data_IF_596862468282
#
_entry.id   IF_596862468282
#
_cell.length_a   1.000
_cell.length_b   1.000
_cell.length_c   1.000
_cell.angle_alpha   90.00
_cell.angle_beta   90.00
_cell.angle_gamma   90.00
#
_symmetry.space_group_name_H-M   'P 1'
#
loop_
_entity.id
_entity.type
_entity.pdbx_description
1 polymer ?
#
# COMPACT_ATOMS: atom_id res chain seq x y z
N UNK A 1 33.46 35.23 -44.06
CA UNK A 1 32.37 34.15 -44.06
C UNK A 1 31.25 33.95 -44.71
N UNK A 2 31.80 34.49 -45.81
CA UNK A 2 30.51 33.95 -47.33
C UNK A 2 31.08 32.93 -47.94
N UNK A 3 32.57 32.41 -48.19
CA UNK A 3 33.02 31.11 -48.63
C UNK A 3 32.59 29.87 -48.11
N UNK A 4 32.38 29.55 -46.84
CA UNK A 4 32.08 28.19 -46.47
C UNK A 4 30.60 27.89 -46.86
N UNK A 5 29.37 29.18 -46.52
CA UNK A 5 28.12 28.34 -47.32
C UNK A 5 28.33 28.22 -49.38
N UNK A 6 29.36 28.61 -50.28
CA UNK A 6 28.92 28.35 -51.71
C UNK A 6 29.25 26.40 -51.37
N UNK A 7 30.58 25.78 -50.74
CA UNK A 7 30.65 24.77 -50.77
C UNK A 7 30.33 23.46 -50.56
N UNK A 8 28.99 24.04 -49.20
CA UNK A 8 28.15 23.11 -48.93
C UNK A 8 27.14 23.03 -49.80
N UNK A 9 26.45 23.70 -50.48
CA UNK A 9 25.66 23.59 -51.65
C UNK A 9 25.49 22.81 -52.83
N UNK A 10 26.90 23.01 -53.17
CA UNK A 10 27.45 22.33 -54.67
C UNK A 10 28.11 20.98 -54.34
N UNK A 11 28.42 20.47 -53.30
CA UNK A 11 28.51 19.24 -52.91
C UNK A 11 27.47 18.88 -52.58
N UNK A 12 26.09 19.21 -51.86
CA UNK A 12 25.21 18.73 -52.09
C UNK A 12 24.43 18.46 -53.32
N UNK A 13 24.60 19.34 -54.09
CA UNK A 13 24.24 18.94 -55.80
C UNK A 13 24.73 18.10 -56.30
N UNK A 14 25.90 17.82 -55.56
CA UNK A 14 26.78 16.55 -56.16
C UNK A 14 26.30 15.36 -55.95
N UNK A 15 26.01 15.46 -54.67
CA UNK A 15 26.24 13.45 -54.19
C UNK A 15 24.47 13.67 -54.59
N UNK A 16 23.37 14.81 -54.67
CA UNK A 16 22.13 14.53 -55.35
C UNK A 16 22.23 14.16 -56.71
N UNK A 17 22.83 14.65 -57.70
CA UNK A 17 23.06 13.86 -59.19
C UNK A 17 24.00 12.72 -58.99
N UNK A 18 24.77 12.89 -57.87
CA UNK A 18 25.50 11.04 -58.35
C UNK A 18 24.31 10.20 -57.63
N UNK A 19 23.35 10.28 -56.88
CA UNK A 19 22.07 9.85 -56.10
C UNK A 19 21.11 9.38 -57.35
N UNK A 20 20.53 10.50 -57.53
CA UNK A 20 19.80 10.65 -59.13
C UNK A 20 20.33 9.45 -60.07
N UNK A 21 21.48 9.78 -60.65
CA UNK A 21 22.26 9.02 -61.99
C UNK A 21 21.96 7.31 -61.68
N UNK A 22 22.04 6.92 -60.18
CA UNK A 22 22.26 6.34 -59.68
C UNK A 22 20.72 5.25 -59.94
N UNK A 23 20.09 5.63 -59.56
CA UNK A 23 18.35 5.53 -59.60
C UNK A 23 17.90 5.50 -60.97
N UNK A 24 18.65 5.96 -62.01
CA UNK A 24 17.83 6.26 -62.96
C UNK A 24 18.20 5.16 -64.05
N UNK A 25 19.27 3.67 -63.77
CA UNK A 25 18.49 2.58 -64.34
C UNK A 25 17.48 1.71 -63.95
N UNK A 26 17.19 1.89 -62.50
CA UNK A 26 16.34 0.79 -61.84
C UNK A 26 14.82 0.72 -62.17
N UNK A 27 14.08 -0.25 -62.08
CA UNK A 27 13.10 -0.58 -62.23
C UNK A 27 12.22 0.01 -61.49
N UNK A 28 10.91 1.13 -61.63
CA UNK A 28 10.06 1.70 -60.70
C UNK A 28 10.15 1.06 -59.20
N UNK A 29 10.04 -0.23 -59.07
CA UNK A 29 9.27 -1.49 -58.25
C UNK A 29 10.95 -1.04 -56.85
N UNK A 30 12.00 -1.12 -57.81
CA UNK A 30 13.08 -0.75 -57.02
C UNK A 30 13.36 0.20 -55.95
N UNK A 31 12.95 1.32 -56.86
CA UNK A 31 12.94 2.88 -56.57
C UNK A 31 12.27 3.22 -55.28
N UNK A 32 10.99 2.46 -55.74
CA UNK A 32 9.78 2.52 -54.25
C UNK A 32 10.38 1.75 -53.31
N UNK A 33 10.85 0.37 -53.39
CA UNK A 33 11.23 -0.18 -52.06
C UNK A 33 12.69 0.26 -51.96
N UNK A 34 13.78 1.18 -52.33
CA UNK A 34 14.86 1.53 -51.42
C UNK A 34 14.13 2.47 -50.54
N UNK A 35 13.37 3.75 -51.37
CA UNK A 35 12.52 4.78 -51.05
C UNK A 35 12.26 4.32 -49.72
N UNK A 36 10.98 3.53 -49.28
CA UNK A 36 11.08 3.23 -48.58
C UNK A 36 11.57 2.71 -47.38
N UNK A 37 12.81 1.49 -47.46
CA UNK A 37 13.77 1.51 -46.91
C UNK A 37 14.49 2.62 -45.75
N UNK A 38 15.09 3.65 -46.81
CA UNK A 38 15.20 4.78 -46.29
C UNK A 38 14.45 5.31 -45.53
N UNK A 39 13.63 5.96 -45.61
CA UNK A 39 12.49 6.21 -45.01
C UNK A 39 12.55 5.65 -43.58
N UNK A 40 12.15 4.46 -43.50
CA UNK A 40 12.20 3.43 -42.43
C UNK A 40 13.60 3.67 -41.23
N UNK A 41 14.57 3.75 -42.23
CA UNK A 41 15.71 4.03 -41.48
C UNK A 41 15.75 5.11 -40.97
N UNK A 42 15.67 6.20 -41.64
CA UNK A 42 15.69 8.22 -41.18
C UNK A 42 14.73 8.05 -39.88
N UNK A 43 13.27 7.16 -40.05
CA UNK A 43 12.56 6.84 -39.05
C UNK A 43 12.81 6.67 -37.89
N UNK A 44 13.91 5.28 -37.64
CA UNK A 44 14.16 4.53 -37.09
C UNK A 44 15.34 5.24 -36.52
N UNK A 45 15.94 5.88 -37.01
CA UNK A 45 17.50 7.26 -36.24
C UNK A 45 16.56 7.96 -35.51
N UNK A 46 15.69 8.74 -36.28
CA UNK A 46 14.92 9.71 -35.69
C UNK A 46 14.49 9.60 -34.00
N UNK A 47 13.70 8.22 -34.29
CA UNK A 47 12.80 7.47 -33.16
C UNK A 47 14.20 7.13 -31.86
N UNK A 48 15.33 6.48 -32.17
CA UNK A 48 16.65 6.60 -31.41
C UNK A 48 16.85 7.08 -30.70
N UNK A 49 17.43 8.60 -31.78
CA UNK A 49 17.58 9.99 -31.08
C UNK A 49 16.37 10.86 -29.80
N UNK A 50 14.82 10.51 -30.22
CA UNK A 50 14.42 10.36 -29.53
C UNK A 50 14.07 10.28 -28.77
N UNK A 51 14.85 8.61 -28.12
CA UNK A 51 14.51 7.91 -27.13
C UNK A 51 15.72 8.34 -26.18
N UNK A 52 16.70 8.47 -26.50
CA UNK A 52 18.28 8.65 -25.98
C UNK A 52 18.26 9.79 -25.44
N UNK A 53 17.72 10.87 -25.97
CA UNK A 53 17.21 12.07 -25.18
C UNK A 53 16.16 12.15 -24.04
N UNK A 54 15.00 11.36 -24.41
CA UNK A 54 14.63 11.14 -23.44
C UNK A 54 15.09 10.21 -21.98
N UNK A 55 15.51 9.47 -22.46
CA UNK A 55 16.81 8.58 -21.21
C UNK A 55 17.59 9.46 -20.89
N UNK A 56 18.77 10.41 -21.33
CA UNK A 56 19.58 11.29 -20.98
C UNK A 56 18.76 12.52 -19.84
N UNK A 57 17.41 12.66 -20.03
CA UNK A 57 17.16 13.48 -19.28
C UNK A 57 15.91 12.91 -18.33
N UNK A 58 15.48 11.38 -18.45
CA UNK A 58 15.80 11.18 -17.31
C UNK A 58 16.46 10.74 -15.94
N UNK A 59 17.71 10.60 -16.76
CA UNK A 59 18.84 9.95 -15.67
C UNK A 59 19.50 11.02 -15.24
N UNK A 60 19.49 12.52 -15.75
CA UNK A 60 19.73 13.85 -14.96
C UNK A 60 18.68 14.16 -14.43
N UNK A 61 17.45 13.58 -14.11
CA UNK A 61 16.56 13.88 -13.16
C UNK A 61 16.70 12.70 -12.25
N UNK A 62 17.00 11.82 -12.56
CA UNK A 62 17.29 11.26 -11.10
C UNK A 62 18.51 11.36 -10.55
N UNK A 63 19.52 11.54 -11.47
CA UNK A 63 20.74 12.22 -10.60
C UNK A 63 20.43 13.49 -9.35
N UNK A 64 19.81 14.01 -9.87
CA UNK A 64 19.27 15.39 -9.07
C UNK A 64 18.95 15.06 -8.03
N UNK A 65 17.86 14.45 -8.17
CA UNK A 65 16.58 14.01 -7.14
C UNK A 65 17.43 12.68 -5.96
N UNK A 66 18.67 12.00 -6.95
CA UNK A 66 19.24 11.29 -5.89
C UNK A 66 20.42 12.21 -4.69
N UNK A 67 21.10 13.31 -5.34
CA UNK A 67 21.33 14.23 -4.85
C UNK A 67 20.55 14.71 -3.97
N UNK A 68 19.69 15.53 -3.87
CA UNK A 68 18.27 15.96 -3.08
C UNK A 68 18.17 15.07 -1.82
N UNK A 69 17.76 13.67 -1.79
CA UNK A 69 17.87 12.54 -1.74
C UNK A 69 18.71 12.43 -0.38
N UNK A 70 20.16 11.87 -0.91
CA UNK A 70 20.67 12.45 -0.29
C UNK A 70 21.04 13.33 1.42
N UNK A 71 20.83 14.54 0.68
CA UNK A 71 21.05 15.35 1.34
C UNK A 71 20.15 15.81 2.46
N UNK A 72 18.90 15.54 2.33
CA UNK A 72 17.48 15.99 3.10
C UNK A 72 16.83 14.35 3.65
N UNK A 73 17.05 13.49 3.15
CA UNK A 73 16.56 12.66 3.99
C UNK A 73 16.71 12.35 5.53
N UNK A 74 17.68 12.55 5.56
CA UNK A 74 17.49 12.47 7.92
C UNK A 74 17.22 13.14 7.88
N UNK A 75 16.87 14.45 7.80
CA UNK A 75 16.83 15.69 8.46
C UNK A 75 15.18 15.55 8.22
N UNK A 76 14.44 15.16 7.33
CA UNK A 76 13.11 15.24 6.77
C UNK A 76 12.71 13.99 7.24
N UNK A 77 13.33 12.85 8.10
CA UNK A 77 12.94 11.57 8.86
C UNK A 77 12.66 12.22 10.05
N UNK A 78 13.85 12.94 10.88
CA UNK A 78 13.68 13.71 11.99
C UNK A 78 12.81 14.57 12.45
N UNK A 79 12.10 15.27 11.00
CA UNK A 79 11.44 16.05 11.78
C UNK A 79 10.33 15.61 11.53
N UNK A 80 9.49 14.63 10.44
CA UNK A 80 8.28 13.98 10.68
C UNK A 80 8.43 12.87 11.59
N UNK A 81 9.32 12.49 12.15
CA UNK A 81 8.94 11.63 13.97
C UNK A 81 9.00 12.47 14.97
N UNK A 82 9.45 13.83 14.71
CA UNK A 82 9.46 14.67 15.99
C UNK A 82 7.73 14.88 16.41
N UNK A 83 7.63 15.19 17.32
CA UNK A 83 6.46 15.90 17.98
C UNK A 83 6.27 17.70 17.47
N UNK A 84 5.41 17.63 17.20
CA UNK A 84 4.62 18.98 16.42
C UNK A 84 5.66 20.14 16.63
N UNK A 85 6.48 19.67 15.50
CA UNK A 85 7.81 21.22 15.15
C UNK A 85 6.66 22.35 14.21
N UNK A 86 7.07 23.25 15.05
CA UNK A 86 6.31 24.71 13.93
C UNK A 86 7.28 24.96 12.61
N UNK A 87 6.81 25.61 11.48
CA UNK A 87 7.09 25.46 10.45
C UNK A 87 8.20 26.11 10.32
N UNK A 88 8.82 27.41 11.28
CA UNK A 88 9.88 27.96 11.19
C UNK A 88 11.17 27.33 11.24
N UNK A 89 10.95 26.21 12.70
CA UNK A 89 12.27 25.22 12.58
C UNK A 89 12.70 24.40 12.10
N UNK A 90 11.36 24.13 11.12
CA UNK A 90 11.77 22.72 9.64
C UNK A 90 12.11 23.60 8.78
N UNK A 91 11.41 24.95 8.32
CA UNK A 91 12.50 25.75 7.63
C UNK A 91 14.51 25.70 7.94
N UNK A 92 14.38 26.35 9.30
CA UNK A 92 15.97 26.41 9.36
C UNK A 92 16.62 25.31 9.80
N UNK A 93 16.07 23.82 9.86
CA UNK A 93 16.36 22.34 9.96
C UNK A 93 16.95 22.20 8.14
N UNK A 94 16.21 22.54 7.48
CA UNK A 94 15.88 22.26 6.11
C UNK A 94 17.09 23.61 5.31
N UNK A 95 17.18 24.45 5.50
CA UNK A 95 18.41 25.37 5.47
C UNK A 95 19.52 25.22 5.58
N UNK A 96 19.36 24.56 6.75
CA UNK A 96 21.15 24.04 7.48
C UNK A 96 21.82 22.68 6.65
N UNK A 97 21.10 22.00 5.80
CA UNK A 97 21.47 21.31 4.64
C UNK A 97 21.97 21.14 3.57
N UNK A 98 21.59 22.46 3.02
CA UNK A 98 22.08 23.30 1.82
C UNK A 98 22.21 24.72 1.84
N UNK A 99 22.10 25.48 2.29
CA UNK A 99 21.96 26.98 2.60
C UNK A 99 20.92 27.54 1.92
N UNK A 100 20.26 26.73 1.39
CA UNK A 100 18.97 27.51 0.48
C UNK A 100 18.20 28.73 1.01
N UNK A 101 17.67 29.05 0.13
CA UNK A 101 16.69 30.28 0.46
C UNK A 101 15.06 29.20 0.13
N UNK A 102 14.34 29.75 1.05
CA UNK A 102 12.34 29.20 1.28
C UNK A 102 12.04 29.12 -0.28
N UNK A 103 12.17 29.90 -0.91
CA UNK A 103 11.65 29.98 -2.27
C UNK A 103 12.11 29.10 -3.05
N UNK A 104 13.77 28.78 -3.03
CA UNK A 104 14.68 27.66 -3.78
C UNK A 104 14.09 26.40 -3.13
N UNK A 105 14.02 26.62 -1.95
CA UNK A 105 13.54 25.02 -1.56
C UNK A 105 12.08 24.46 -1.82
N UNK A 106 11.25 25.51 -2.05
CA UNK A 106 10.10 24.97 -2.97
C UNK A 106 10.17 25.04 -4.04
N UNK A 107 10.72 25.07 -4.88
CA UNK A 107 11.22 25.10 -6.08
C UNK A 107 11.14 24.03 -6.63
N UNK A 108 12.32 22.84 -5.71
CA UNK A 108 12.43 21.64 -5.96
C UNK A 108 11.51 20.61 -5.15
N UNK A 109 9.98 20.86 -5.22
CA UNK A 109 9.20 20.22 -4.47
C UNK A 109 8.88 19.15 -5.28
N UNK A 110 9.17 19.02 -6.53
CA UNK A 110 9.03 17.95 -7.77
C UNK A 110 10.42 17.28 -6.80
N UNK A 111 11.59 17.17 -6.59
CA UNK A 111 12.07 16.08 -6.34
C UNK A 111 12.06 16.09 -4.53
N UNK A 112 11.05 16.47 -3.74
CA UNK A 112 11.16 16.56 -2.44
C UNK A 112 9.90 15.05 -2.48
N UNK A 113 8.79 15.10 -2.89
CA UNK A 113 7.81 14.25 -3.54
C UNK A 113 7.82 12.88 -3.27
N UNK A 114 9.10 12.15 -4.53
CA UNK A 114 9.40 10.73 -4.11
C UNK A 114 10.24 10.45 -2.88
N UNK A 115 11.01 11.32 -2.18
CA UNK A 115 11.37 10.98 -0.90
C UNK A 115 10.60 10.98 0.82
N UNK A 116 9.73 11.76 0.13
CA UNK A 116 8.53 11.36 1.66
C UNK A 116 7.80 10.41 1.32
N UNK A 117 7.36 10.24 -0.08
CA UNK A 117 6.57 8.80 -0.14
C UNK A 117 7.29 7.68 0.07
N UNK A 118 8.52 7.60 -0.09
CA UNK A 118 9.32 6.60 0.31
C UNK A 118 9.74 6.75 2.02
N UNK A 119 10.09 8.03 2.63
CA UNK A 119 10.15 8.01 4.19
C UNK A 119 9.17 7.44 4.76
N UNK A 120 7.87 7.74 4.47
CA UNK A 120 6.51 7.41 4.62
C UNK A 120 6.41 5.49 4.88
N UNK A 121 6.91 5.55 3.10
CA UNK A 121 6.30 3.92 2.81
C UNK A 121 7.78 2.83 3.96
N UNK A 122 8.61 3.59 4.10
CA UNK A 122 9.65 2.40 5.20
C UNK A 122 8.90 3.04 6.50
N UNK A 123 8.21 3.85 7.27
CA UNK A 123 7.64 3.74 8.86
C UNK A 123 6.59 3.45 8.67
N UNK A 124 6.18 1.61 8.46
CA UNK A 124 4.71 1.19 8.36
C UNK A 124 3.99 1.44 9.78
N UNK A 125 4.79 1.40 10.66
CA UNK A 125 4.81 1.51 11.94
C UNK A 125 3.40 2.52 12.77
N UNK A 126 3.89 3.75 12.29
CA UNK A 126 3.21 5.23 11.63
C UNK A 126 2.04 5.72 10.84
N UNK A 127 0.57 5.23 11.34
CA UNK A 127 -0.20 5.92 9.97
C UNK A 127 -0.22 7.11 10.12
N UNK A 128 -0.02 8.03 11.28
CA UNK A 128 -0.20 9.54 11.09
C UNK A 128 1.20 10.01 11.13
N UNK A 129 1.43 11.27 10.89
CA UNK A 129 2.60 12.27 10.77
C UNK A 129 2.30 13.29 11.11
N UNK A 130 2.43 14.07 12.59
CA UNK A 130 1.35 15.53 12.70
C UNK A 130 2.51 16.31 12.10
N UNK A 131 3.64 16.25 11.71
CA UNK A 131 4.59 17.49 11.09
C UNK A 131 4.48 17.08 8.99
N UNK A 132 3.43 16.53 8.39
CA UNK A 132 3.32 16.05 7.22
C UNK A 132 3.19 16.73 6.73
N UNK A 133 1.74 17.38 7.13
CA UNK A 133 1.35 18.21 6.21
C UNK A 133 2.03 19.94 6.13
N UNK A 134 2.19 20.16 7.15
CA UNK A 134 3.51 21.53 7.48
C UNK A 134 4.84 21.41 6.59
N UNK A 135 5.02 20.09 6.47
CA UNK A 135 6.31 19.87 6.09
C UNK A 135 6.16 20.28 4.77
N UNK A 136 4.93 19.56 3.68
CA UNK A 136 4.77 19.70 2.81
C UNK A 136 4.67 20.70 2.08
N UNK A 137 4.26 21.80 2.86
CA UNK A 137 3.58 22.90 2.71
C UNK A 137 4.97 24.02 2.44
N UNK A 138 6.01 23.32 3.35
CA UNK A 138 7.00 24.42 3.41
C UNK A 138 8.12 23.90 1.89
N UNK A 139 7.92 22.62 1.90
CA UNK A 139 8.39 22.06 1.00
C UNK A 139 7.75 22.35 -0.32
N UNK A 140 7.13 22.85 -0.42
CA UNK A 140 6.35 23.75 -1.46
C UNK A 140 5.41 22.47 -2.46
N UNK A 141 5.36 21.47 -1.84
CA UNK A 141 4.87 19.88 -2.25
C UNK A 141 3.13 20.07 -2.73
N UNK A 142 2.24 20.77 -1.75
CA UNK A 142 1.10 20.98 -2.05
C UNK A 142 0.93 21.92 -3.01
N UNK A 143 1.77 22.99 -2.96
CA UNK A 143 1.50 24.49 -4.02
C UNK A 143 1.60 23.55 -5.64
N UNK A 144 2.71 22.39 -5.40
CA UNK A 144 3.08 21.97 -6.40
C UNK A 144 2.15 20.90 -6.92
N UNK A 145 1.13 20.18 -5.94
CA UNK A 145 0.32 19.34 -6.77
C UNK A 145 -0.71 20.13 -6.95
N UNK A 146 -1.30 21.24 -6.59
CA UNK A 146 -2.32 22.08 -6.69
C UNK A 146 -2.33 22.71 -7.78
N UNK A 147 -1.16 23.20 -8.07
CA UNK A 147 -0.28 23.90 -9.72
C UNK A 147 -0.84 22.96 -10.73
N UNK A 148 -0.21 21.73 -10.52
CA UNK A 148 -0.55 20.56 -11.37
C UNK A 148 -2.21 20.09 -11.87
N UNK A 149 -2.61 20.07 -10.99
CA UNK A 149 -3.95 19.74 -10.89
C UNK A 149 -4.71 21.06 -12.12
N UNK A 150 -4.52 21.96 -12.02
CA UNK A 150 -4.82 23.05 -12.20
C UNK A 150 -4.68 23.25 -13.87
N UNK A 151 -3.35 22.95 -13.86
CA UNK A 151 -2.91 22.69 -15.45
C UNK A 151 -2.98 21.44 -16.51
N UNK A 152 -4.04 20.54 -15.40
CA UNK A 152 -4.23 19.46 -15.99
C UNK A 152 -3.40 18.48 -16.27
N UNK A 153 -2.00 18.52 -15.72
CA UNK A 153 -0.50 18.12 -15.75
C UNK A 153 -0.59 16.64 -14.79
N UNK A 154 -0.23 16.19 -15.49
CA UNK A 154 0.03 14.46 -15.24
C UNK A 154 -1.18 13.92 -13.84
N UNK A 155 -2.26 14.49 -13.98
CA UNK A 155 -3.23 14.01 -13.46
C UNK A 155 -3.54 12.75 -12.35
N UNK A 156 -3.34 11.89 -12.77
CA UNK A 156 -3.08 10.30 -12.18
C UNK A 156 -2.07 10.12 -11.14
N UNK A 157 -0.73 10.30 -11.92
CA UNK A 157 0.55 10.75 -10.78
C UNK A 157 0.12 11.50 -8.99
N UNK A 158 -0.16 12.77 -9.55
CA UNK A 158 -0.24 14.05 -8.88
C UNK A 158 -1.01 13.61 -7.56
N UNK A 159 -2.74 12.65 -8.13
CA UNK A 159 -3.37 12.59 -7.10
C UNK A 159 -3.31 11.10 -6.72
N UNK A 160 -2.70 10.49 -6.67
CA UNK A 160 -2.14 9.17 -6.53
C UNK A 160 -0.95 9.91 -5.34
N UNK A 161 -0.05 10.58 -5.88
CA UNK A 161 1.02 11.01 -4.90
C UNK A 161 0.45 12.14 -3.51
N UNK A 162 -0.29 12.71 -3.64
CA UNK A 162 -1.59 13.40 -2.90
C UNK A 162 -2.22 12.30 -1.89
N UNK A 163 -3.08 11.17 -2.43
CA UNK A 163 -3.39 10.06 -1.57
C UNK A 163 -2.56 9.68 -1.13
N UNK A 164 -1.05 9.49 -1.33
CA UNK A 164 -0.18 8.83 -0.54
C UNK A 164 0.47 9.08 0.57
N UNK A 165 0.46 10.49 0.39
CA UNK A 165 1.15 11.99 1.56
C UNK A 165 0.04 12.55 1.96
N UNK A 166 -1.49 11.66 1.92
CA UNK A 166 -2.79 12.40 2.86
C UNK A 166 -2.21 13.30 2.98
N UNK A 167 -2.11 14.56 1.95
CA UNK A 167 -2.03 15.72 1.30
C UNK A 167 -3.92 16.16 1.64
N UNK A 168 -3.92 17.25 2.14
CA UNK A 168 -5.03 18.46 2.25
C UNK A 168 -4.92 19.27 1.46
N UNK A 169 -6.03 18.98 0.53
CA UNK A 169 -6.14 20.10 -0.46
C UNK A 169 -7.67 20.74 -0.62
N UNK A 170 -8.06 21.55 -0.84
CA UNK A 170 -9.54 22.58 -1.10
C UNK A 170 -9.74 21.47 -2.21
N UNK A 171 -11.31 21.30 -1.82
CA UNK A 171 -12.22 20.42 -2.09
C UNK A 171 -12.67 20.51 -3.71
N UNK A 172 -12.17 21.42 -3.79
CA UNK A 172 -12.62 22.50 -5.36
C UNK A 172 -11.67 22.10 -6.44
N UNK A 173 -10.41 21.71 -5.86
CA UNK A 173 -9.47 21.25 -6.51
C UNK A 173 -9.68 19.59 -7.09
N UNK A 174 -10.11 18.80 -6.22
CA UNK A 174 -10.38 17.36 -6.36
C UNK A 174 -11.47 17.46 -7.34
N UNK A 175 -12.86 18.39 -7.20
CA UNK A 175 -13.94 18.18 -8.04
C UNK A 175 -14.25 17.98 -8.91
N UNK A 176 -13.19 18.21 -9.81
CA UNK A 176 -13.30 17.88 -11.17
C UNK A 176 -12.76 16.42 -11.68
N UNK A 177 -12.25 15.93 -10.52
CA UNK A 177 -11.72 14.25 -11.05
C UNK A 177 -12.51 13.27 -10.02
N UNK A 178 -13.14 13.91 -9.09
CA UNK A 178 -14.38 12.54 -8.76
C UNK A 178 -14.89 11.97 -9.75
N UNK A 179 -15.25 12.50 -10.33
CA UNK A 179 -16.19 12.01 -11.90
C UNK A 179 -15.29 12.01 -12.98
N UNK A 180 -13.75 11.89 -12.90
CA UNK A 180 -12.96 11.84 -13.95
C UNK A 180 -13.76 10.37 -15.00
N UNK A 181 -12.85 10.32 -16.01
CA UNK A 181 -13.10 9.47 -17.10
C UNK A 181 -12.45 8.29 -16.96
N UNK A 182 -11.64 8.77 -16.79
CA UNK A 182 -10.21 7.35 -16.29
C UNK A 182 -10.72 7.29 -14.65
N UNK A 183 -11.55 5.67 -14.63
CA UNK A 183 -11.41 5.04 -13.56
C UNK A 183 -10.43 5.13 -12.07
N UNK A 184 -9.15 4.73 -12.99
CA UNK A 184 -7.94 4.61 -11.99
C UNK A 184 -7.73 6.51 -11.41
N UNK A 185 -7.89 7.55 -12.02
CA UNK A 185 -7.92 9.12 -11.95
C UNK A 185 -9.17 9.39 -10.57
N UNK A 186 -10.07 8.75 -10.99
CA UNK A 186 -11.51 8.96 -10.60
C UNK A 186 -11.43 8.36 -8.91
N UNK A 187 -10.87 7.01 -9.10
CA UNK A 187 -11.16 6.10 -7.69
C UNK A 187 -9.71 6.85 -6.83
N UNK A 188 -8.65 7.50 -7.16
CA UNK A 188 -7.71 8.04 -6.46
C UNK A 188 -8.01 8.79 -5.57
N UNK A 189 -8.88 10.31 -7.19
CA UNK A 189 -9.54 11.42 -6.39
C UNK A 189 -10.33 11.06 -5.17
N UNK A 190 -11.45 10.20 -5.59
CA UNK A 190 -12.34 9.70 -4.68
C UNK A 190 -11.37 9.39 -3.27
N UNK A 191 -10.38 8.47 -3.14
CA UNK A 191 -9.63 8.63 -2.08
C UNK A 191 -8.95 10.16 -1.39
N UNK A 192 -8.32 10.62 -1.94
CA UNK A 192 -8.43 11.91 -1.88
C UNK A 192 -9.42 12.93 -0.72
N UNK A 193 -10.54 12.41 -1.41
CA UNK A 193 -11.55 13.26 -1.29
C UNK A 193 -12.31 12.80 0.09
N UNK A 194 -11.82 11.81 0.83
CA UNK A 194 -11.85 11.29 2.37
C UNK A 194 -11.28 12.25 2.95
N UNK A 195 -9.97 12.23 2.62
CA UNK A 195 -9.33 13.39 3.82
C UNK A 195 -9.73 14.57 3.58
N UNK A 196 -10.04 15.02 2.69
CA UNK A 196 -10.27 16.37 2.13
C UNK A 196 -11.95 17.28 2.08
N UNK A 197 -12.67 16.35 2.06
CA UNK A 197 -14.05 16.25 2.14
C UNK A 197 -14.67 16.88 3.62
N UNK A 198 -15.54 18.14 3.78
CA UNK A 198 -15.96 18.34 4.94
C UNK A 198 -17.22 17.80 5.46
N UNK A 199 -18.59 17.86 4.32
CA UNK A 199 -19.76 17.46 4.53
C UNK A 199 -20.17 15.91 4.66
N UNK A 200 -19.31 15.36 3.89
CA UNK A 200 -20.03 13.47 3.48
C UNK A 200 -18.38 12.95 3.28
N UNK A 201 -17.32 13.23 3.29
CA UNK A 201 -16.08 12.33 2.88
C UNK A 201 -16.28 10.78 2.16
N UNK A 202 -17.43 10.52 3.01
CA UNK A 202 -17.80 8.61 2.88
C UNK A 202 -18.33 8.54 1.58
N UNK A 203 -18.76 9.57 0.87
CA UNK A 203 -20.17 9.44 0.34
C UNK A 203 -20.05 8.29 -1.24
N UNK A 204 -18.69 8.39 -1.87
CA UNK A 204 -17.75 7.20 -2.78
C UNK A 204 -17.86 5.88 -2.26
N UNK A 205 -17.81 6.23 -0.91
CA UNK A 205 -16.43 4.61 -0.49
C UNK A 205 -17.76 3.13 -0.53
N UNK A 206 -18.96 2.94 -0.97
CA UNK A 206 -19.20 2.06 -0.82
C UNK A 206 -19.49 1.34 -2.07
N UNK A 207 -19.79 2.22 -3.24
CA UNK A 207 -19.49 2.55 -4.83
C UNK A 207 -17.99 2.16 -5.05
N UNK A 208 -16.73 2.57 -4.45
CA UNK A 208 -15.63 2.60 -4.92
C UNK A 208 -15.03 0.66 -4.06
N UNK A 209 -15.54 0.46 -2.74
CA UNK A 209 -14.58 -0.15 -2.18
C UNK A 209 -15.54 -1.80 -3.15
N UNK A 210 -17.17 -1.64 -3.25
CA UNK A 210 -17.76 -2.73 -4.11
C UNK A 210 -16.99 -3.19 -5.17
N UNK A 211 -16.31 -2.54 -6.32
CA UNK A 211 -15.53 -2.34 -7.52
C UNK A 211 -14.31 -2.68 -7.58
N UNK A 212 -14.00 -2.05 -6.40
CA UNK A 212 -11.89 -2.44 -6.20
C UNK A 212 -11.41 -2.80 -4.79
N UNK A 213 -11.94 -3.68 -4.23
CA UNK A 213 -10.93 -4.76 -3.08
C UNK A 213 -9.31 -4.83 -3.19
N UNK A 214 -8.70 -4.40 -4.15
CA UNK A 214 -7.47 -4.83 -4.37
C UNK A 214 -6.89 -3.83 -2.70
N UNK A 215 -5.22 -5.14 -2.89
CA UNK A 215 -4.75 -4.78 -2.22
C UNK A 215 -4.24 -3.78 -1.71
N UNK A 216 -3.81 -2.91 -2.42
CA UNK A 216 -3.23 -1.30 -2.97
C UNK A 216 -4.47 -0.53 -2.54
N UNK A 217 -5.48 -0.68 -2.75
CA UNK A 217 -6.54 0.19 -2.74
C UNK A 217 -6.76 0.23 -0.74
N UNK A 218 -7.29 -1.03 -0.22
CA UNK A 218 -7.45 -1.33 0.82
C UNK A 218 -6.40 -0.78 1.96
N UNK A 219 -5.35 -1.09 1.33
CA UNK A 219 -4.28 -0.35 2.42
C UNK A 219 -3.97 0.95 2.39
N UNK A 220 -3.95 1.42 1.40
CA UNK A 220 -4.37 3.26 1.33
C UNK A 220 -5.64 3.86 1.78
N UNK A 221 -6.98 2.83 2.13
CA UNK A 221 -7.80 3.13 2.88
C UNK A 221 -8.00 3.26 4.58
N UNK A 222 -7.04 1.68 4.86
CA UNK A 222 -6.80 1.60 6.29
C UNK A 222 -5.61 2.37 6.58
N UNK A 223 -4.53 3.39 5.87
CA UNK A 223 -4.51 4.87 6.35
C UNK A 223 -4.99 5.38 6.35
N UNK A 224 -6.06 5.75 5.20
CA UNK A 224 -6.80 7.14 5.40
C UNK A 224 -7.49 7.31 6.74
N UNK A 225 -7.90 6.07 7.30
CA UNK A 225 -9.07 5.88 7.96
C UNK A 225 -7.99 6.15 9.54
N UNK A 226 -6.99 5.60 9.38
CA UNK A 226 -6.07 5.65 10.79
C UNK A 226 -5.67 7.23 10.49
N UNK A 227 -5.11 7.98 9.86
CA UNK A 227 -5.16 9.15 9.58
C UNK A 227 -6.89 10.11 10.08
N UNK A 228 -7.49 9.73 9.72
CA UNK A 228 -9.12 10.42 10.01
C UNK A 228 -9.42 10.16 11.46
N UNK A 229 -8.97 9.08 11.82
CA UNK A 229 -8.95 8.77 13.31
C UNK A 229 -8.06 9.62 14.51
N UNK A 230 -6.76 9.92 13.83
CA UNK A 230 -5.96 10.40 14.59
C UNK A 230 -6.12 12.11 14.88
N UNK A 231 -6.92 12.75 13.94
CA UNK A 231 -7.67 14.06 13.42
C UNK A 231 -9.05 14.16 13.98
N UNK A 232 -9.49 12.66 14.70
CA UNK A 232 -10.47 13.14 15.53
C UNK A 232 -11.60 13.29 14.95
N UNK A 233 -11.84 13.07 13.67
CA UNK A 233 -12.85 12.97 12.41
C UNK A 233 -13.68 11.90 12.50
N UNK A 234 -14.88 12.45 12.12
CA UNK A 234 -15.52 11.06 11.88
C UNK A 234 -15.32 10.11 10.94
N UNK A 235 -15.67 8.58 11.75
CA UNK A 235 -15.48 7.57 11.26
C UNK A 235 -17.25 7.10 10.61
N UNK A 236 -16.71 6.19 9.42
CA UNK A 236 -18.20 5.68 8.84
C UNK A 236 -18.38 4.41 9.96
N UNK A 237 -19.61 4.09 9.86
CA UNK A 237 -20.19 3.34 10.59
C UNK A 237 -19.75 1.37 9.59
N UNK A 238 -18.54 1.10 10.00
CA UNK A 238 -18.26 0.12 9.33
C UNK A 238 -18.67 -1.51 9.09
N UNK A 239 -19.75 -1.67 10.33
CA UNK A 239 -20.77 -2.74 10.20
C UNK A 239 -21.94 -2.57 9.18
N UNK A 240 -22.84 -1.35 9.24
CA UNK A 240 -23.79 -1.05 8.15
C UNK A 240 -22.86 -1.00 6.69
N UNK A 241 -20.99 -0.57 6.34
CA UNK A 241 -20.66 -1.11 5.13
C UNK A 241 -20.59 -2.42 5.19
N UNK A 242 -19.99 -3.13 5.76
CA UNK A 242 -20.01 -4.45 5.50
C UNK A 242 -21.24 -5.57 4.73
N UNK A 243 -22.34 -4.75 5.67
CA UNK A 243 -23.95 -5.29 5.61
C UNK A 243 -24.25 -5.24 4.20
N UNK A 244 -23.99 -3.89 3.85
CA UNK A 244 -24.36 -2.84 2.59
C UNK A 244 -23.41 -3.75 1.20
N UNK A 245 -22.58 -4.27 1.45
CA UNK A 245 -21.80 -4.53 0.36
C UNK A 245 -21.86 -6.23 -0.07
N UNK A 246 -21.97 -6.51 -1.21
CA UNK A 246 -22.17 -7.30 -2.10
C UNK A 246 -20.59 -8.47 -2.62
N UNK A 247 -19.73 -7.74 -2.63
CA UNK A 247 -18.37 -7.94 -2.50
C UNK A 247 -18.00 -8.73 -1.38
N UNK A 248 -17.36 -9.75 -1.05
CA UNK A 248 -16.97 -10.33 -0.01
C UNK A 248 -15.51 -10.17 0.55
N UNK A 249 -14.53 -9.51 -0.36
CA UNK A 249 -13.49 -8.95 0.03
C UNK A 249 -13.78 -7.80 0.72
N UNK A 250 -14.36 -6.26 -0.18
CA UNK A 250 -14.90 -5.83 0.47
C UNK A 250 -15.29 -5.69 1.96
N UNK A 251 -16.74 -6.19 2.46
CA UNK A 251 -17.07 -6.99 3.64
C UNK A 251 -16.27 -7.50 4.67
N UNK A 252 -15.63 -8.35 4.26
CA UNK A 252 -14.43 -8.99 4.89
C UNK A 252 -13.01 -7.67 5.74
N UNK A 253 -12.94 -7.00 4.73
CA UNK A 253 -11.86 -6.10 4.62
C UNK A 253 -12.81 -5.07 5.71
N UNK A 254 -13.78 -4.47 5.93
CA UNK A 254 -14.68 -3.37 6.29
C UNK A 254 -14.81 -4.17 7.74
N UNK A 255 -15.01 -5.58 8.43
CA UNK A 255 -15.44 -6.04 9.18
C UNK A 255 -13.70 -6.08 9.92
N UNK A 256 -12.18 -6.46 9.33
CA UNK A 256 -11.31 -6.20 10.33
C UNK A 256 -11.01 -4.70 10.53
N UNK A 257 -11.48 -3.58 9.87
CA UNK A 257 -11.33 -2.20 9.98
C UNK A 257 -12.24 -1.84 11.43
N UNK A 258 -13.10 -2.62 11.54
CA UNK A 258 -13.68 -2.26 13.15
C UNK A 258 -13.18 -2.54 13.97
N UNK A 259 -11.98 -3.55 13.91
CA UNK A 259 -10.89 -3.88 15.12
C UNK A 259 -10.17 -2.80 15.61
N UNK A 260 -9.57 -1.94 14.17
CA UNK A 260 -8.77 -0.58 14.35
C UNK A 260 -9.27 0.47 14.56
N UNK A 261 -10.90 0.62 13.80
CA UNK A 261 -11.29 2.07 14.18
C UNK A 261 -12.72 2.11 14.18
N UNK A 262 -13.40 0.95 14.91
CA UNK A 262 -14.69 0.92 15.22
C UNK A 262 -14.93 1.30 16.86
N UNK A 263 -16.53 1.62 16.68
CA UNK A 263 -16.73 1.98 18.43
C UNK A 263 -16.85 0.60 19.04
N UNK A 264 -17.05 0.68 20.12
CA UNK A 264 -17.69 -0.44 21.38
C UNK A 264 -19.01 -0.74 20.74
N UNK A 265 -20.22 -0.28 20.21
CA UNK A 265 -21.00 -0.79 19.82
C UNK A 265 -20.83 -1.83 18.55
N UNK A 266 -20.12 -1.19 17.45
CA UNK A 266 -19.85 -1.96 16.06
C UNK A 266 -19.13 -2.97 16.80
N UNK A 267 -18.03 -3.25 17.42
CA UNK A 267 -17.09 -4.43 17.97
C UNK A 267 -18.27 -5.78 18.70
N UNK A 268 -19.19 -5.74 19.57
CA UNK A 268 -20.55 -6.14 19.77
C UNK A 268 -21.37 -6.37 18.87
N UNK A 269 -21.20 -6.45 17.73
CA UNK A 269 -21.94 -6.77 16.36
C UNK A 269 -21.35 -7.74 15.32
N UNK A 270 -19.79 -7.83 15.91
CA UNK A 270 -19.38 -8.80 15.23
C UNK A 270 -19.31 -10.02 15.18
N UNK A 271 -20.04 -10.45 16.12
CA UNK A 271 -20.75 -12.00 16.49
C UNK A 271 -22.13 -12.58 14.96
N UNK A 272 -22.07 -11.33 14.62
CA UNK A 272 -23.64 -11.64 13.88
C UNK A 272 -22.68 -12.06 12.50
N UNK A 273 -21.61 -11.86 12.05
CA UNK A 273 -21.04 -12.48 10.94
C UNK A 273 -20.61 -13.85 10.85
N UNK A 274 -20.51 -14.52 12.56
CA UNK A 274 -19.98 -15.77 12.20
C UNK A 274 -21.09 -16.61 11.41
N UNK A 275 -22.31 -16.70 11.29
CA UNK A 275 -23.23 -17.04 10.71
C UNK A 275 -23.50 -16.80 9.16
N UNK A 276 -22.47 -16.11 8.22
CA UNK A 276 -22.56 -15.54 7.08
C UNK A 276 -22.44 -16.44 6.30
N UNK A 277 -22.88 -16.26 4.79
CA UNK A 277 -22.98 -17.34 4.14
C UNK A 277 -21.39 -16.77 3.54
N UNK A 278 -20.75 -15.75 3.13
CA UNK A 278 -19.33 -15.88 3.47
C UNK A 278 -18.35 -16.43 3.73
N UNK A 279 -17.40 -17.64 3.18
CA UNK A 279 -16.53 -17.63 4.29
C UNK A 279 -15.40 -16.41 4.95
N UNK A 280 -15.19 -15.81 3.68
CA UNK A 280 -13.95 -14.42 4.13
C UNK A 280 -14.98 -13.74 5.11
N UNK A 281 -15.94 -13.40 5.36
CA UNK A 281 -17.02 -12.63 6.62
C UNK A 281 -16.65 -13.26 7.55
N UNK A 282 -17.04 -14.97 7.73
CA UNK A 282 -17.00 -15.26 9.05
C UNK A 282 -15.08 -15.39 9.17
N UNK A 283 -14.16 -15.42 8.68
CA UNK A 283 -13.03 -15.47 9.17
C UNK A 283 -12.62 -14.19 9.06
N UNK A 284 -12.89 -13.38 9.02
CA UNK A 284 -13.04 -12.12 9.52
C UNK A 284 -13.03 -11.70 10.57
N UNK A 285 -14.49 -11.91 11.10
CA UNK A 285 -15.35 -11.70 12.53
C UNK A 285 -14.96 -12.78 13.57
N UNK A 286 -14.07 -14.08 12.99
CA UNK A 286 -13.14 -14.64 14.17
C UNK A 286 -11.88 -14.02 14.46
N UNK A 287 -11.14 -13.77 13.21
CA UNK A 287 -10.00 -12.94 13.48
C UNK A 287 -10.13 -11.76 14.93
N UNK A 288 -11.46 -11.15 14.59
CA UNK A 288 -11.54 -9.77 15.21
C UNK A 288 -12.65 -10.63 16.52
N UNK A 289 -12.72 -11.09 16.80
CA UNK A 289 -13.54 -12.00 17.99
C UNK A 289 -13.14 -12.04 19.75
N UNK A 290 -11.42 -11.18 19.52
CA UNK A 290 -10.84 -11.05 20.63
C UNK A 290 -11.52 -9.54 21.03
N UNK A 291 -11.40 -8.86 20.41
CA UNK A 291 -12.10 -7.59 20.65
C UNK A 291 -13.74 -7.61 21.10
N UNK A 292 -14.41 -8.73 21.38
CA UNK A 292 -15.39 -8.51 21.98
C UNK A 292 -15.44 -9.12 23.15
N UNK A 293 -14.50 -10.16 23.55
CA UNK A 293 -13.87 -10.70 24.27
C UNK A 293 -14.99 -11.49 25.36
N UNK A 294 -16.21 -12.45 24.60
CA UNK A 294 -17.53 -12.89 25.27
C UNK A 294 -17.24 -14.30 25.27
N UNK A 295 -16.98 -14.89 26.73
CA UNK A 295 -16.89 -16.39 26.74
C UNK A 295 -18.45 -16.81 25.95
N UNK A 296 -19.50 -16.65 25.80
CA UNK A 296 -20.19 -17.17 24.88
C UNK A 296 -19.87 -17.16 23.68
N UNK A 297 -19.03 -16.22 23.15
CA UNK A 297 -18.59 -16.34 21.52
C UNK A 297 -18.14 -17.19 21.31
N UNK A 298 -16.94 -17.19 22.19
CA UNK A 298 -16.45 -18.21 22.07
C UNK A 298 -16.21 -19.74 22.15
N UNK A 299 -17.38 -19.84 23.26
CA UNK A 299 -18.34 -21.27 23.17
C UNK A 299 -18.99 -21.53 21.69
N UNK A 300 -19.40 -20.25 20.99
CA UNK A 300 -20.04 -20.77 20.00
C UNK A 300 -18.92 -20.73 18.73
N UNK A 301 -17.76 -20.63 18.62
CA UNK A 301 -17.10 -20.97 17.95
C UNK A 301 -16.32 -22.61 17.98
N UNK A 302 -16.23 -23.00 19.07
CA UNK A 302 -15.93 -24.55 19.94
C UNK A 302 -17.23 -25.49 18.81
N UNK A 303 -18.28 -24.66 18.85
CA UNK A 303 -19.68 -25.68 18.44
C UNK A 303 -19.57 -25.92 16.95
N UNK A 304 -18.95 -24.40 16.30
CA UNK A 304 -18.94 -24.50 14.75
C UNK A 304 -17.80 -24.83 14.09
N UNK A 305 -16.65 -25.38 14.80
CA UNK A 305 -15.74 -25.60 14.43
C UNK A 305 -15.65 -26.81 13.24
N UNK A 306 -16.64 -27.95 13.80
CA UNK A 306 -16.08 -29.48 13.03
C UNK A 306 -16.80 -29.27 11.56
N UNK A 307 -17.88 -28.56 11.41
CA UNK A 307 -18.41 -27.78 9.99
C UNK A 307 -17.66 -26.75 9.56
N UNK A 308 -16.47 -26.05 9.49
CA UNK A 308 -15.69 -25.33 8.99
C UNK A 308 -14.75 -26.26 7.71
N UNK A 309 -14.42 -25.42 6.84
CA UNK A 309 -13.26 -25.75 5.83
C UNK A 309 -11.40 -25.54 7.13
N UNK A 310 -10.94 -25.99 6.21
CA UNK A 310 -9.77 -25.81 7.25
C UNK A 310 -8.71 -24.82 7.86
N UNK A 311 -9.02 -23.99 6.65
CA UNK A 311 -8.41 -22.27 6.52
C UNK A 311 -9.70 -21.75 8.37
N UNK A 312 -11.15 -21.75 8.13
CA UNK A 312 -11.19 -20.98 9.43
C UNK A 312 -10.91 -22.42 10.39
N UNK A 313 -11.03 -23.31 10.04
CA UNK A 313 -10.62 -24.57 11.32
C UNK A 313 -8.88 -23.62 12.56
N UNK A 314 -8.29 -23.27 11.22
CA UNK A 314 -6.96 -22.58 12.05
C UNK A 314 -7.16 -21.40 12.82
N UNK A 315 -8.34 -20.48 12.14
CA UNK A 315 -8.19 -19.22 12.82
C UNK A 315 -9.21 -19.31 14.26
N UNK A 316 -10.37 -20.27 13.75
CA UNK A 316 -11.12 -20.48 15.32
C UNK A 316 -9.59 -20.86 16.68
N UNK A 317 -9.18 -21.85 16.03
CA UNK A 317 -8.19 -22.40 16.56
C UNK A 317 -7.20 -21.41 17.37
N UNK A 318 -6.77 -20.36 16.52
CA UNK A 318 -5.93 -19.19 16.80
C UNK A 318 -6.92 -17.97 17.58
N UNK A 319 -8.36 -17.56 17.46
CA UNK A 319 -9.15 -17.35 18.14
C UNK A 319 -9.16 -17.74 19.67
N UNK A 320 -9.44 -18.74 19.86
CA UNK A 320 -9.15 -19.69 20.87
C UNK A 320 -8.27 -19.43 22.02
N UNK A 321 -6.93 -19.70 21.52
CA UNK A 321 -5.47 -19.28 21.99
C UNK A 321 -5.46 -17.86 22.27
N UNK A 322 -5.84 -17.04 22.24
CA UNK A 322 -5.92 -15.46 22.69
C UNK A 322 -6.51 -15.08 24.09
N UNK A 323 -7.43 -15.57 24.36
CA UNK A 323 -8.39 -15.47 26.30
C UNK A 323 -7.08 -15.87 26.92
N UNK A 324 -5.78 -17.38 26.71
CA UNK A 324 -5.80 -18.10 27.56
C UNK A 324 -6.14 -18.53 28.61
N UNK A 325 -7.39 -19.17 28.03
CA UNK A 325 -8.59 -20.16 28.96
C UNK A 325 -7.93 -21.67 29.28
N UNK A 326 -8.27 -22.23 30.17
CA UNK A 326 -7.70 -23.39 30.05
C UNK A 326 -9.23 -24.54 30.12
N UNK A 327 -10.31 -23.60 30.11
CA UNK A 327 -11.23 -24.04 29.34
C UNK A 327 -11.41 -24.85 27.89
N UNK A 328 -10.36 -24.33 27.21
CA UNK A 328 -10.21 -24.43 25.93
C UNK A 328 -8.93 -25.73 25.64
N UNK A 329 -8.44 -25.99 25.98
CA UNK A 329 -7.00 -27.08 26.40
C UNK A 329 -7.41 -28.06 26.21
N UNK A 330 -8.75 -28.91 26.43
CA UNK A 330 -9.19 -30.11 25.61
C UNK A 330 -9.42 -29.80 24.42
N UNK A 331 -10.37 -29.01 24.03
CA UNK A 331 -10.28 -29.02 22.63
C UNK A 331 -8.85 -28.76 21.78
N UNK A 332 -8.33 -27.90 21.94
CA UNK A 332 -7.00 -27.71 21.37
C UNK A 332 -6.59 -29.14 21.38
N UNK A 333 -6.57 -30.42 22.20
CA UNK A 333 -6.36 -31.53 21.67
C UNK A 333 -7.07 -32.14 21.02
N UNK A 334 -8.07 -32.45 21.19
CA UNK A 334 -9.19 -32.49 19.97
C UNK A 334 -9.43 -32.13 19.01
N UNK A 335 -8.54 -30.93 18.64
CA UNK A 335 -8.61 -30.80 17.24
C UNK A 335 -6.98 -30.95 16.77
N UNK A 336 -6.02 -31.37 17.27
CA UNK A 336 -5.08 -31.91 17.22
C UNK A 336 -4.81 -33.20 16.66
N UNK A 337 -5.53 -34.34 17.67
CA UNK A 337 -6.16 -35.56 17.42
C UNK A 337 -6.89 -35.69 15.90
N UNK A 338 -7.71 -35.28 15.84
CA UNK A 338 -9.06 -35.18 14.83
C UNK A 338 -8.27 -34.21 13.66
N UNK A 339 -8.08 -33.20 13.48
CA UNK A 339 -7.19 -33.04 12.24
C UNK A 339 -6.44 -33.76 11.36
N UNK A 340 -7.07 -34.04 10.26
CA UNK A 340 -6.16 -34.67 8.88
C UNK A 340 -5.20 -33.57 8.45
N UNK A 341 -5.06 -32.26 8.62
CA UNK A 341 -4.45 -31.43 7.98
C UNK A 341 -3.03 -30.90 9.35
N UNK A 342 -1.50 -30.74 8.49
CA UNK A 342 -0.78 -30.66 9.08
C UNK A 342 -0.43 -29.50 9.93
N UNK A 343 -1.20 -28.39 9.20
CA UNK A 343 -0.76 -27.03 9.57
C UNK A 343 -1.69 -26.87 10.91
N UNK A 344 -3.31 -27.30 10.37
CA UNK A 344 -4.01 -27.28 11.67
C UNK A 344 -3.54 -27.80 12.62
N UNK A 345 -3.01 -29.29 12.48
CA UNK A 345 -2.12 -29.86 13.84
C UNK A 345 -1.26 -28.99 14.43
N UNK A 346 -0.04 -28.51 13.80
CA UNK A 346 0.66 -27.41 14.59
C UNK A 346 0.31 -26.07 14.78
N UNK A 347 -1.24 -25.53 14.38
CA UNK A 347 -1.65 -24.63 14.83
C UNK A 347 -1.98 -24.98 16.79
N UNK A 348 -3.29 -26.07 16.53
CA UNK A 348 -3.73 -26.78 17.57
C UNK A 348 -2.17 -26.92 19.08
N UNK A 349 -1.13 -27.84 18.56
CA UNK A 349 -0.57 -27.77 18.98
C UNK A 349 0.25 -26.24 20.15
N UNK A 350 0.85 -25.28 18.94
CA UNK A 350 1.37 -23.98 19.66
C UNK A 350 0.29 -23.51 20.29
N UNK A 351 -1.36 -23.34 19.66
CA UNK A 351 -1.80 -22.59 20.99
C UNK A 351 -2.36 -23.48 22.49
N UNK A 352 -2.23 -24.51 22.33
CA UNK A 352 -1.65 -25.47 23.92
C UNK A 352 -1.15 -25.07 24.29
N UNK A 353 0.44 -25.01 23.64
CA UNK A 353 1.36 -25.16 24.56
C UNK A 353 1.77 -23.41 25.13
N UNK A 354 0.92 -22.94 23.70
CA UNK A 354 0.79 -21.25 24.50
C UNK A 354 -0.10 -21.15 25.72
N UNK A 355 -0.87 -21.55 25.57
CA UNK A 355 -2.28 -21.30 26.76
C UNK A 355 -2.31 -21.06 27.93
N UNK A 356 -1.72 -21.92 28.74
CA UNK A 356 -0.93 -21.93 29.96
C UNK A 356 -0.38 -22.94 30.51
N UNK A 357 -0.06 -23.14 32.04
CA UNK A 357 0.90 -23.90 32.32
C UNK A 357 -0.11 -25.25 32.27
N UNK A 358 -1.07 -25.63 32.39
CA UNK A 358 -2.09 -26.73 32.28
C UNK A 358 -2.29 -27.00 30.90
N UNK A 359 -1.94 -26.42 30.27
CA UNK A 359 -1.54 -26.71 28.46
C UNK A 359 -0.14 -27.14 28.24
N UNK A 360 0.10 -26.43 28.87
CA UNK A 360 2.14 -26.84 28.40
C UNK A 360 1.90 -28.02 28.90
N UNK A 361 1.18 -28.66 30.32
CA UNK A 361 1.60 -29.64 30.94
C UNK A 361 0.83 -30.84 30.00
N UNK A 362 -0.35 -30.60 29.50
CA UNK A 362 -0.58 -31.80 28.24
C UNK A 362 -0.07 -31.70 27.40
N UNK A 363 0.66 -30.49 26.96
CA UNK A 363 1.37 -30.95 25.46
C UNK A 363 2.25 -31.66 26.01
N UNK A 364 3.31 -31.54 26.70
CA UNK A 364 4.26 -32.86 27.29
C UNK A 364 3.58 -33.80 27.39
N UNK A 365 2.38 -34.70 27.77
CA UNK A 365 2.19 -35.31 28.19
C UNK A 365 1.66 -36.03 26.33
N UNK A 366 0.62 -35.49 25.30
CA UNK A 366 1.26 -35.54 24.64
C UNK A 366 2.75 -36.26 23.20
N UNK A 367 3.57 -35.06 24.03
CA UNK A 367 5.00 -35.26 23.51
C UNK A 367 5.19 -36.40 24.20
N UNK A 368 5.28 -37.23 24.64
CA UNK A 368 5.84 -38.62 25.65
C UNK A 368 4.78 -40.04 24.53
N UNK A 369 3.63 -39.55 24.68
CA UNK A 369 2.51 -40.23 23.86
C UNK A 369 2.98 -40.73 22.30
N UNK A 370 3.69 -39.75 21.72
CA UNK A 370 3.63 -39.60 20.10
C UNK A 370 4.68 -40.64 19.71
N UNK A 371 4.63 -42.10 19.10
CA UNK A 371 5.02 -42.62 18.50
C UNK A 371 5.82 -42.28 17.10
N UNK A 372 4.91 -41.37 16.36
CA UNK A 372 5.32 -40.90 15.11
C UNK A 372 6.33 -39.87 14.62
N UNK A 373 7.71 -40.31 14.09
CA UNK A 373 8.76 -39.67 14.00
C UNK A 373 8.28 -38.07 13.66
N UNK A 374 7.36 -37.66 13.21
CA UNK A 374 7.06 -36.96 12.46
C UNK A 374 6.44 -35.74 12.91
N UNK A 375 5.56 -36.12 13.67
CA UNK A 375 5.01 -35.75 15.35
C UNK A 375 5.69 -34.99 15.87
N UNK A 376 6.97 -36.16 16.21
CA UNK A 376 7.59 -35.71 17.80
C UNK A 376 8.67 -34.90 17.09
N UNK A 377 8.86 -34.73 16.04
CA UNK A 377 9.88 -33.62 15.08
C UNK A 377 9.35 -32.39 15.38
N UNK A 378 7.74 -32.05 14.66
CA UNK A 378 6.90 -31.05 14.76
C UNK A 378 7.37 -30.48 16.48
N UNK A 379 6.51 -31.17 17.30
CA UNK A 379 6.73 -30.85 18.87
C UNK A 379 7.82 -30.62 19.37
N UNK A 380 8.91 -30.95 19.24
CA UNK A 380 10.50 -31.00 19.63
C UNK A 380 10.85 -29.35 18.81
N UNK A 381 9.82 -29.23 17.80
CA UNK A 381 10.34 -27.71 17.10
C UNK A 381 9.59 -26.44 18.27
N UNK A 382 8.13 -26.95 17.95
CA UNK A 382 7.24 -25.67 19.06
C UNK A 382 7.95 -26.07 20.39
N UNK A 383 8.45 -27.13 21.31
CA UNK A 383 9.20 -26.54 22.59
C UNK A 383 10.33 -25.68 22.41
N UNK A 384 11.18 -25.89 21.39
CA UNK A 384 12.43 -25.25 21.34
C UNK A 384 11.96 -23.87 21.21
N UNK A 385 11.00 -23.68 20.11
CA UNK A 385 10.71 -21.93 19.78
C UNK A 385 10.21 -21.59 21.40
N UNK A 386 9.24 -22.06 21.52
CA UNK A 386 8.30 -21.89 23.14
C UNK A 386 9.89 -21.54 24.30
N UNK A 387 10.83 -22.36 24.00
CA UNK A 387 11.37 -22.04 25.21
C UNK A 387 12.47 -20.85 24.94
N UNK A 388 12.96 -20.18 23.34
CA UNK A 388 13.48 -18.90 23.09
C UNK A 388 13.03 -17.94 23.45
N UNK A 389 11.43 -17.78 23.05
CA UNK A 389 10.45 -17.06 23.42
C UNK A 389 10.58 -16.97 25.13
N UNK A 390 10.65 -17.20 26.10
CA UNK A 390 10.30 -17.14 27.38
C UNK A 390 12.05 -16.58 27.54
N UNK A 391 12.97 -17.02 26.84
CA UNK A 391 14.31 -16.21 26.84
C UNK A 391 14.62 -14.80 26.74
N UNK A 392 14.14 -14.69 26.19
CA UNK A 392 13.69 -13.25 25.38
C UNK A 392 12.82 -12.54 26.44
N UNK A 393 11.54 -12.73 27.08
CA UNK A 393 10.85 -12.17 27.82
C UNK A 393 11.36 -11.77 28.81
N UNK A 394 12.35 -12.73 29.48
CA UNK A 394 13.00 -12.22 30.70
C UNK A 394 14.08 -11.10 30.63
N UNK A 395 14.42 -10.70 29.43
CA UNK A 395 15.89 -9.40 28.51
C UNK A 395 14.55 -8.47 29.38
#
# INVERSE_FOLDING_TARGET
MEDIRFYGWDTIRYYWFVIQNHFSGWSWQISVAYSIVFCCSVALILLGLVFAFRVQRRNRRKKHQDLIADKYTETLKQILLSDNMPASSMIELLKKCDNKDEDEIKNEANAFIPILVSIRTSLTELAYFPNLQILATVCGVREYCEKSLLEGRDVFNTIQMMAMLQLVVSEGRLANYVNHRDYDTRLMARLCYIVCGINDPYKFLLEDIEHNSSSMYTMMLHYTFAWMKAQDKKMPNFITLANNLENEDAASFMINEVGFFGTDEEKTEIPLFLTSKSYKCRDAAIKSIHLVNSEETYDRLVKMYPDQIEETKREIIRALGVPKNNKYNEFFVEAYEDSPSKETKEMALRCLYDNNKEGRYQFVLLQQKTTDPEQATLMQKIDSIGALKMIYELQ
#
